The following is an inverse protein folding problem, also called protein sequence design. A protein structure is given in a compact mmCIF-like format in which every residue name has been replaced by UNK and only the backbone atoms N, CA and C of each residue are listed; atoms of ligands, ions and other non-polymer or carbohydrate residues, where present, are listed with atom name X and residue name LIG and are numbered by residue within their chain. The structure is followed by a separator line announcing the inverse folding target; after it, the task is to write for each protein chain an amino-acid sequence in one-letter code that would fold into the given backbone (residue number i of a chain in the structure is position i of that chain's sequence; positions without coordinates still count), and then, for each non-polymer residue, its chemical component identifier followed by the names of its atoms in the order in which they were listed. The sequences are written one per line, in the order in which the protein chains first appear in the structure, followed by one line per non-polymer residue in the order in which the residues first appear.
data_IF_275248592765
#
_entry.id   IF_275248592765
#
_cell.length_a   1.000
_cell.length_b   1.000
_cell.length_c   1.000
_cell.angle_alpha   90.00
_cell.angle_beta   90.00
_cell.angle_gamma   90.00
#
_symmetry.space_group_name_H-M   'P 1'
#
loop_
_entity.id
_entity.type
_entity.pdbx_description
1 polymer ?
#
# COMPACT_ATOMS: atom_id res chain seq x y z
N UNK A 1 -4.61 14.78 0.37
CA UNK A 1 -5.46 15.53 -0.80
C UNK A 1 -5.30 14.10 -1.37
N UNK A 2 -7.09 13.93 -2.02
CA UNK A 2 -7.42 12.81 -2.61
C UNK A 2 -7.44 13.24 -4.50
N UNK A 3 -6.60 13.02 -5.07
CA UNK A 3 -6.17 13.23 -6.40
C UNK A 3 -7.27 11.89 -7.30
N UNK A 4 -8.36 12.56 -8.06
CA UNK A 4 -8.96 11.44 -8.52
C UNK A 4 -9.91 11.95 -9.42
N UNK A 5 -9.30 11.91 -11.34
CA UNK A 5 -10.52 11.50 -12.19
C UNK A 5 -9.70 11.18 -13.57
N UNK A 6 -10.51 10.44 -13.98
CA UNK A 6 -9.98 9.55 -15.44
C UNK A 6 -9.99 8.16 -15.45
N UNK A 7 -10.55 7.44 -16.52
CA UNK A 7 -11.01 6.36 -16.89
C UNK A 7 -9.63 5.01 -16.97
N UNK A 8 -8.70 5.63 -16.39
CA UNK A 8 -7.39 4.91 -16.67
C UNK A 8 -6.83 4.50 -14.29
N UNK A 9 -5.81 4.09 -14.75
CA UNK A 9 -5.44 3.25 -13.44
C UNK A 9 -5.25 4.25 -12.31
N UNK A 10 -6.31 3.64 -10.99
CA UNK A 10 -5.86 4.66 -9.60
C UNK A 10 -4.85 4.33 -8.89
N UNK A 11 -4.55 5.59 -8.43
CA UNK A 11 -3.24 5.64 -7.46
C UNK A 11 -4.13 6.19 -6.05
N UNK A 12 -3.71 5.26 -5.12
CA UNK A 12 -3.66 5.90 -3.66
C UNK A 12 -2.54 6.27 -3.31
N UNK A 13 -2.37 7.10 -2.70
CA UNK A 13 -1.19 7.17 -1.72
C UNK A 13 -1.70 7.73 0.16
N UNK A 14 -1.41 7.27 1.27
CA UNK A 14 -1.71 7.38 2.69
C UNK A 14 -0.20 7.34 3.22
N UNK A 15 -0.17 8.72 4.07
CA UNK A 15 1.07 9.01 4.55
C UNK A 15 0.24 8.86 6.00
N UNK A 16 0.63 8.30 7.16
CA UNK A 16 0.27 8.59 8.93
C UNK A 16 0.82 9.97 9.39
N UNK A 17 0.29 10.23 10.14
CA UNK A 17 1.35 11.11 10.68
C UNK A 17 2.27 10.68 11.85
N UNK A 18 2.41 9.24 12.41
CA UNK A 18 3.23 8.59 12.96
C UNK A 18 3.78 7.50 12.73
N UNK A 19 4.97 6.97 12.74
CA UNK A 19 5.35 5.46 12.10
C UNK A 19 4.94 4.92 13.59
N UNK A 20 4.81 3.58 13.11
CA UNK A 20 4.40 2.08 13.50
C UNK A 20 2.80 2.04 13.59
N UNK A 21 2.48 2.03 11.99
CA UNK A 21 0.98 1.93 11.77
C UNK A 21 1.33 0.60 11.42
N UNK A 22 0.37 -0.24 11.74
CA UNK A 22 0.47 -1.40 11.24
C UNK A 22 -0.25 -1.46 9.71
N UNK A 23 -0.14 -2.51 9.08
CA UNK A 23 -0.60 -2.63 7.99
C UNK A 23 -1.88 -2.44 7.51
N UNK A 24 -2.87 -2.95 8.29
CA UNK A 24 -4.80 -2.85 8.06
C UNK A 24 -5.10 -1.46 8.42
N UNK A 25 -3.72 -0.38 9.20
CA UNK A 25 -4.36 1.17 9.87
C UNK A 25 -3.80 1.79 8.77
N UNK A 26 -2.84 1.55 7.84
CA UNK A 26 -2.43 2.26 6.99
C UNK A 26 -2.94 2.13 5.59
N UNK A 27 -3.93 0.90 5.38
CA UNK A 27 -4.91 0.38 4.13
C UNK A 27 -6.26 1.57 4.76
N UNK A 28 -6.64 1.41 5.60
CA UNK A 28 -7.94 1.96 6.37
C UNK A 28 -8.36 3.14 5.47
N UNK A 29 -9.30 3.15 5.00
CA UNK A 29 -9.89 4.77 4.29
C UNK A 29 -9.80 4.21 2.60
N UNK A 30 -8.73 3.23 2.33
CA UNK A 30 -8.56 3.31 0.85
C UNK A 30 -9.85 2.92 -0.16
N UNK A 31 -9.83 2.91 -1.42
CA UNK A 31 -10.63 1.56 -1.89
C UNK A 31 -11.15 1.00 -1.90
N UNK A 32 -11.92 -0.10 -1.83
CA UNK A 32 -12.01 -1.48 -1.90
C UNK A 32 -11.72 -1.96 -0.35
N UNK A 33 -11.44 -1.13 0.84
CA UNK A 33 -10.25 -1.23 1.51
C UNK A 33 -11.36 -2.99 2.53
N UNK A 34 -12.52 -3.20 1.89
CA UNK A 34 -12.76 -4.35 2.72
C UNK A 34 -12.61 -5.61 2.08
N UNK A 35 -12.12 -5.55 1.18
CA UNK A 35 -11.51 -6.99 -0.11
C UNK A 35 -10.10 -6.98 0.02
N UNK A 36 -9.50 -5.58 -0.02
CA UNK A 36 -7.79 -5.48 0.04
C UNK A 36 -7.04 -5.60 1.11
N UNK A 37 -7.53 -5.46 2.55
CA UNK A 37 -6.93 -4.96 3.85
C UNK A 37 -7.30 -6.61 4.15
N UNK A 38 -7.84 -7.73 4.15
CA UNK A 38 -8.03 -9.39 4.46
C UNK A 38 -7.22 -9.80 3.53
N UNK A 39 -6.87 -9.48 2.25
CA UNK A 39 -5.90 -10.10 1.32
C UNK A 39 -4.75 -9.75 1.57
N UNK A 40 -4.12 -8.42 1.61
CA UNK A 40 -3.23 -7.99 2.23
C UNK A 40 -2.44 -8.47 3.62
N UNK A 41 -3.36 -8.56 4.39
CA UNK A 41 -3.38 -9.43 6.02
C UNK A 41 -3.21 -10.70 5.81
N UNK A 42 -3.34 -11.50 4.55
CA UNK A 42 -3.27 -12.95 4.06
C UNK A 42 -1.64 -13.28 3.96
N UNK A 43 -1.27 -12.34 3.46
CA UNK A 43 0.44 -12.25 2.99
C UNK A 43 1.11 -11.58 3.69
N UNK A 44 0.84 -10.72 4.60
CA UNK A 44 1.67 -10.16 5.38
C UNK A 44 1.16 -10.17 7.17
N UNK A 45 0.70 -11.58 7.87
CA UNK A 45 0.04 -11.62 9.03
C UNK A 45 1.04 -10.31 10.11
N UNK A 46 -0.40 -9.94 10.96
CA UNK A 46 0.60 -9.38 11.68
C UNK A 46 1.39 -10.30 13.07
N UNK A 47 2.40 -9.83 13.55
CA UNK A 47 2.84 -8.20 13.93
C UNK A 47 3.67 -7.94 12.18
N UNK A 48 3.41 -6.82 11.65
CA UNK A 48 4.11 -6.28 10.47
C UNK A 48 5.60 -6.46 11.21
N UNK A 49 6.85 -6.53 10.69
CA UNK A 49 7.91 -6.88 11.07
C UNK A 49 8.86 -5.51 11.07
N UNK A 50 8.32 -4.23 10.62
CA UNK A 50 9.43 -3.16 10.16
C UNK A 50 7.79 -2.03 10.58
N UNK A 51 8.35 -0.41 11.27
CA UNK A 51 7.33 0.44 11.24
C UNK A 51 6.99 1.30 10.21
N UNK A 52 6.21 0.98 9.54
CA UNK A 52 5.72 1.79 8.50
C UNK A 52 4.78 3.18 8.69
N UNK A 53 5.26 4.18 7.85
CA UNK A 53 4.26 5.48 8.08
C UNK A 53 3.66 5.44 7.01
N UNK A 54 3.77 4.91 5.43
CA UNK A 54 2.90 5.04 4.32
C UNK A 54 2.75 4.01 3.51
N UNK A 55 1.55 4.00 2.69
CA UNK A 55 1.01 3.02 1.31
C UNK A 55 0.93 3.39 0.24
N UNK A 56 1.60 2.81 -1.02
CA UNK A 56 0.76 3.54 -2.64
C UNK A 56 -0.04 2.25 -2.99
N UNK A 57 -1.17 2.40 -3.14
CA UNK A 57 -2.05 1.69 -3.81
C UNK A 57 -1.76 1.88 -5.10
N UNK A 58 -1.79 1.13 -5.98
CA UNK A 58 -1.74 0.95 -7.37
C UNK A 58 -2.65 -0.08 -8.40
N UNK A 59 -4.09 0.22 -8.77
CA UNK A 59 -5.16 -0.47 -9.03
C UNK A 59 -4.84 -0.44 -10.67
N UNK A 60 -5.17 -1.19 -10.82
CA UNK A 60 -5.10 -1.94 -12.76
C UNK A 60 -3.44 -1.96 -13.16
N UNK A 61 -2.58 -2.08 -12.49
CA UNK A 61 -0.96 -2.37 -12.33
C UNK A 61 -0.44 -3.81 -12.58
N UNK A 62 -0.05 -3.95 -13.47
CA UNK A 62 0.52 -5.24 -13.39
C UNK A 62 2.23 -4.78 -13.13
N UNK A 63 2.80 -4.74 -11.69
CA UNK A 63 4.33 -5.08 -11.12
C UNK A 63 4.74 -5.83 -12.04
N UNK A 64 6.06 -5.88 -12.63
CA UNK A 64 6.54 -6.42 -13.38
C UNK A 64 7.86 -7.19 -12.50
N UNK A 65 8.21 -6.85 -11.08
CA UNK A 65 8.89 -7.26 -10.11
C UNK A 65 10.36 -6.93 -10.00
N UNK A 66 10.99 -5.92 -11.14
CA UNK A 66 12.22 -5.61 -10.97
C UNK A 66 12.35 -4.48 -9.91
N UNK A 67 12.03 -3.73 -9.39
CA UNK A 67 12.31 -2.98 -8.01
C UNK A 67 11.14 -2.94 -7.20
N UNK A 68 12.16 -3.61 -5.99
CA UNK A 68 11.28 -4.12 -4.76
C UNK A 68 11.57 -3.38 -3.63
N UNK A 69 12.88 -2.66 -3.92
CA UNK A 69 13.22 -1.52 -3.18
C UNK A 69 13.36 -0.56 -3.78
N UNK A 70 13.26 0.45 -3.04
CA UNK A 70 13.97 1.78 -3.30
C UNK A 70 14.35 3.04 -2.36
N UNK A 71 15.54 3.45 -2.22
CA UNK A 71 15.95 4.18 -0.78
C UNK A 71 16.49 5.37 -1.58
N UNK A 72 16.37 6.29 -0.60
CA UNK A 72 17.28 7.66 -0.83
C UNK A 72 17.69 7.71 0.62
N UNK A 73 18.42 8.97 1.21
CA UNK A 73 18.79 9.24 2.49
C UNK A 73 17.77 9.72 3.26
N UNK A 74 16.63 9.88 2.60
CA UNK A 74 15.38 10.47 3.45
C UNK A 74 13.85 9.45 3.68
N UNK A 75 13.68 8.31 2.29
CA UNK A 75 12.74 7.76 2.17
C UNK A 75 13.23 6.41 1.55
N UNK A 76 12.60 5.39 2.25
CA UNK A 76 12.97 3.86 1.96
C UNK A 76 11.43 3.57 1.28
N UNK A 77 11.31 2.94 0.20
CA UNK A 77 9.82 2.17 0.25
C UNK A 77 10.06 0.65 -0.23
N UNK A 78 8.86 -0.07 0.19
CA UNK A 78 9.24 -1.32 -0.59
C UNK A 78 8.23 -1.95 -0.89
N UNK A 79 7.71 -2.60 -2.35
CA UNK A 79 7.02 -3.39 -2.57
C UNK A 79 6.96 -4.63 -1.94
N UNK A 80 5.83 -4.54 -0.93
CA UNK A 80 5.21 -5.31 -0.45
C UNK A 80 4.19 -6.65 -0.92
N UNK A 81 3.60 -5.76 -2.22
CA UNK A 81 2.61 -7.22 -2.99
C UNK A 81 1.73 -6.56 -3.68
N UNK A 82 0.73 -7.59 -4.16
CA UNK A 82 -0.27 -7.17 -5.02
C UNK A 82 -1.17 -8.51 -4.34
N UNK A 83 -2.28 -7.65 -4.58
CA UNK A 83 -3.67 -8.80 -4.41
C UNK A 83 -4.56 -8.63 -5.74
N UNK A 84 -5.63 -9.78 -6.07
CA UNK A 84 -6.57 -9.45 -7.10
C UNK A 84 -8.02 -8.59 -6.34
N UNK A 85 -8.43 -7.63 -6.69
CA UNK A 85 -9.65 -7.32 -6.33
C UNK A 85 -10.71 -7.43 -7.40
N UNK A 86 -12.00 -7.46 -7.00
CA UNK A 86 -13.13 -7.78 -7.67
C UNK A 86 -13.70 -6.96 -7.87
#
# INVERSE_FOLDING_TARGET
MRLGRGAGALREAYLADSPGVGLAGLLAGCSYEEEVIPRFMQLHPEPFPEERNAVILLYKFAYNGHVRHAANERLSVDYIGSVRYE
#
